data_IF_306492065092
#
_entry.id   IF_306492065092
#
_cell.length_a   1.000
_cell.length_b   1.000
_cell.length_c   1.000
_cell.angle_alpha   90.00
_cell.angle_beta   90.00
_cell.angle_gamma   90.00
#
_symmetry.space_group_name_H-M   'P 1'
#
loop_
_entity.id
_entity.type
_entity.pdbx_description
1 polymer ?
#
# COMPACT_ATOMS: atom_id res chain seq x y z
N UNK A 1 -24.03 -10.21 -21.05
CA UNK A 1 -24.17 -9.28 -19.38
C UNK A 1 -23.36 -10.51 -18.13
N UNK A 2 -24.44 -11.84 -18.12
CA UNK A 2 -23.55 -12.30 -17.31
C UNK A 2 -22.41 -13.07 -17.70
N UNK A 3 -22.24 -14.14 -19.03
CA UNK A 3 -21.24 -14.56 -19.74
C UNK A 3 -20.10 -13.21 -19.41
N UNK A 4 -20.13 -11.85 -19.65
CA UNK A 4 -18.99 -10.74 -19.76
C UNK A 4 -18.69 -11.21 -17.96
N UNK A 5 -19.66 -11.23 -17.33
CA UNK A 5 -19.17 -11.10 -15.90
C UNK A 5 -18.47 -12.06 -15.64
N UNK A 6 -18.70 -13.17 -15.54
CA UNK A 6 -18.43 -14.71 -15.56
C UNK A 6 -17.03 -14.34 -16.05
N UNK A 7 -16.57 -14.44 -17.20
CA UNK A 7 -15.38 -14.14 -17.63
C UNK A 7 -14.70 -13.08 -17.08
N UNK A 8 -14.94 -11.94 -16.38
CA UNK A 8 -14.09 -11.41 -15.51
C UNK A 8 -13.56 -11.74 -14.22
N UNK A 9 -14.33 -12.69 -13.70
CA UNK A 9 -14.57 -12.96 -12.39
C UNK A 9 -13.60 -14.53 -12.53
N UNK A 10 -13.41 -14.94 -13.58
CA UNK A 10 -12.06 -16.16 -13.84
C UNK A 10 -11.19 -15.42 -14.13
N UNK A 11 -11.26 -14.50 -14.77
CA UNK A 11 -9.95 -14.21 -15.19
C UNK A 11 -9.21 -13.52 -13.78
N UNK A 12 -9.69 -12.40 -13.04
CA UNK A 12 -9.73 -12.17 -11.69
C UNK A 12 -9.10 -13.28 -11.06
N UNK A 13 -10.22 -14.43 -10.30
CA UNK A 13 -9.24 -15.47 -10.07
C UNK A 13 -8.14 -16.32 -10.39
N UNK A 14 -7.92 -16.46 -11.80
CA UNK A 14 -6.65 -16.74 -12.24
C UNK A 14 -5.59 -15.61 -12.35
N UNK A 15 -5.82 -14.70 -12.31
CA UNK A 15 -4.63 -13.43 -11.99
C UNK A 15 -4.07 -13.70 -10.55
N UNK A 16 -5.19 -14.05 -10.35
CA UNK A 16 -4.94 -13.49 -8.11
C UNK A 16 -4.35 -15.00 -7.44
N UNK A 17 -4.58 -15.95 -8.47
CA UNK A 17 -3.71 -17.48 -8.48
C UNK A 17 -2.66 -17.49 -8.91
N UNK A 18 -2.43 -16.90 -10.05
CA UNK A 18 -1.02 -17.31 -10.18
C UNK A 18 0.17 -15.80 -9.37
N UNK A 19 -0.64 -14.41 -9.53
CA UNK A 19 0.11 -13.46 -8.66
C UNK A 19 0.41 -14.31 -7.09
N UNK A 20 -0.12 -14.98 -6.28
CA UNK A 20 0.42 -15.34 -4.98
C UNK A 20 1.01 -16.71 -5.13
N UNK A 21 1.22 -17.26 -6.44
CA UNK A 21 1.64 -18.50 -6.39
C UNK A 21 3.24 -17.96 -6.73
N UNK A 22 3.33 -16.67 -7.93
CA UNK A 22 4.64 -16.32 -8.02
C UNK A 22 4.96 -15.61 -6.58
N UNK A 23 4.24 -14.94 -6.02
CA UNK A 23 5.19 -14.53 -4.99
C UNK A 23 5.49 -15.37 -3.75
N UNK A 24 4.77 -16.71 -3.55
CA UNK A 24 4.98 -17.34 -2.92
C UNK A 24 6.26 -18.42 -3.06
N UNK A 25 5.80 -18.69 -4.27
CA UNK A 25 7.63 -19.17 -5.43
C UNK A 25 8.78 -18.34 -4.99
N UNK A 26 9.00 -16.63 -5.44
CA UNK A 26 9.99 -16.06 -4.90
C UNK A 26 10.25 -15.98 -3.62
N UNK A 27 9.29 -15.84 -2.50
CA UNK A 27 9.44 -15.83 -1.17
C UNK A 27 10.55 -17.11 -0.67
N UNK A 28 9.87 -18.65 -1.52
CA UNK A 28 10.67 -19.79 -1.05
C UNK A 28 12.16 -19.92 -1.92
N UNK A 29 12.47 -19.38 -3.01
CA UNK A 29 13.59 -19.50 -3.88
C UNK A 29 14.74 -18.06 -3.12
N UNK A 30 13.86 -16.97 -2.21
CA UNK A 30 14.69 -16.27 -1.86
C UNK A 30 15.98 -16.84 -0.76
N UNK A 31 17.00 -16.03 -0.84
CA UNK A 31 18.28 -16.38 0.28
C UNK A 31 17.88 -16.08 1.38
N UNK A 32 17.90 -17.18 2.48
CA UNK A 32 17.85 -16.27 3.83
C UNK A 32 16.85 -18.36 4.59
N UNK A 33 16.93 -18.49 5.69
CA UNK A 33 16.88 -19.32 6.66
C UNK A 33 15.37 -18.81 7.28
N UNK A 34 14.17 -19.32 7.05
CA UNK A 34 12.74 -18.75 7.70
C UNK A 34 13.26 -18.90 8.85
N UNK A 35 13.47 -19.84 9.60
CA UNK A 35 14.48 -19.80 10.97
C UNK A 35 15.37 -19.02 11.10
N UNK A 36 15.91 -18.49 10.92
CA UNK A 36 16.94 -17.63 11.47
C UNK A 36 16.24 -16.28 11.15
N UNK A 37 15.58 -15.84 10.41
CA UNK A 37 14.36 -14.46 10.45
C UNK A 37 13.50 -14.98 11.91
N UNK A 38 12.71 -16.07 12.10
CA UNK A 38 11.88 -16.48 13.10
C UNK A 38 12.87 -16.31 14.77
N UNK A 39 14.03 -16.65 14.95
CA UNK A 39 14.87 -16.58 15.84
C UNK A 39 15.56 -15.29 16.07
N UNK A 40 15.19 -14.22 14.90
CA UNK A 40 16.22 -12.98 15.64
C UNK A 40 17.64 -13.17 15.17
N UNK A 41 17.83 -13.87 14.63
CA UNK A 41 19.52 -14.46 13.83
C UNK A 41 20.11 -15.39 15.69
N UNK A 42 19.40 -15.65 16.59
CA UNK A 42 19.85 -16.21 17.62
C UNK A 42 19.76 -17.68 17.39
N UNK A 43 20.69 -18.90 18.21
CA UNK A 43 20.35 -19.71 18.23
C UNK A 43 19.40 -20.48 18.62
N UNK A 44 18.20 -21.28 18.59
CA UNK A 44 17.11 -21.67 18.96
C UNK A 44 17.46 -23.25 19.94
N UNK A 45 16.95 -23.54 20.97
CA UNK A 45 16.99 -24.86 20.97
C UNK A 45 16.44 -25.53 20.32
N UNK A 46 16.49 -26.82 19.85
CA UNK A 46 16.42 -27.97 18.82
C UNK A 46 14.57 -28.17 19.52
N UNK A 47 14.46 -28.29 20.11
CA UNK A 47 13.01 -28.34 20.51
C UNK A 47 12.20 -27.10 20.13
N UNK A 48 12.77 -26.15 20.50
CA UNK A 48 11.94 -24.72 19.70
C UNK A 48 12.16 -24.45 17.75
N UNK A 49 12.87 -25.24 17.82
CA UNK A 49 13.18 -25.48 16.22
C UNK A 49 12.05 -26.48 15.38
N UNK A 50 11.94 -27.59 16.16
CA UNK A 50 10.86 -28.60 15.60
C UNK A 50 9.73 -27.78 15.69
N UNK A 51 9.33 -27.20 17.32
CA UNK A 51 8.09 -26.40 16.86
C UNK A 51 7.85 -25.47 16.45
N UNK A 52 8.65 -24.78 15.62
CA UNK A 52 8.49 -23.89 14.52
C UNK A 52 8.52 -24.50 13.00
N UNK A 53 9.05 -25.30 12.80
CA UNK A 53 8.93 -26.14 12.04
C UNK A 53 7.36 -26.85 10.84
N UNK A 54 6.87 -27.38 12.01
CA UNK A 54 5.72 -28.26 12.03
C UNK A 54 4.55 -26.86 12.56
N UNK A 55 4.84 -25.96 13.23
CA UNK A 55 3.79 -24.49 12.99
C UNK A 55 3.56 -24.11 11.60
N UNK A 56 5.06 -23.68 10.84
CA UNK A 56 4.93 -23.12 9.91
C UNK A 56 5.04 -24.40 8.83
N UNK A 57 4.91 -25.54 8.92
CA UNK A 57 5.20 -26.49 7.48
C UNK A 57 6.18 -26.60 6.76
N UNK A 58 7.26 -26.41 7.44
CA UNK A 58 8.61 -25.92 6.71
C UNK A 58 9.18 -27.12 6.23
N UNK A 59 8.57 -27.81 6.27
CA UNK A 59 9.31 -29.69 6.16
C UNK A 59 8.30 -30.34 5.35
N UNK A 60 7.41 -29.78 4.84
CA UNK A 60 6.43 -30.27 3.51
C UNK A 60 6.84 -29.80 2.54
N UNK A 61 6.70 -30.52 1.08
CA UNK A 61 6.85 -29.78 -0.18
C UNK A 61 5.94 -28.83 -0.58
N UNK A 62 6.80 -27.81 -1.27
CA UNK A 62 6.69 -26.23 -1.69
C UNK A 62 4.91 -26.07 -1.97
N UNK A 63 4.53 -26.96 -3.22
CA UNK A 63 3.42 -27.41 -3.46
C UNK A 63 2.49 -27.76 -1.89
N UNK A 64 2.35 -28.22 -1.27
CA UNK A 64 1.59 -28.21 0.15
C UNK A 64 1.63 -27.42 0.96
N UNK A 65 2.38 -26.59 1.47
CA UNK A 65 2.93 -25.78 2.01
C UNK A 65 2.18 -24.28 1.20
N UNK A 66 2.04 -24.52 -0.06
CA UNK A 66 1.38 -23.24 -1.05
C UNK A 66 -0.29 -23.95 -1.18
N UNK A 67 -0.55 -24.88 -0.92
CA UNK A 67 -2.43 -25.28 -1.08
C UNK A 67 -2.73 -25.16 -0.03
N UNK A 68 -1.79 -25.53 1.20
CA UNK A 68 -2.58 -25.07 2.75
C UNK A 68 -2.24 -23.76 2.93
N UNK A 69 -1.67 -23.06 2.50
CA UNK A 69 -1.63 -21.38 2.68
C UNK A 69 -2.80 -20.87 1.99
N UNK A 70 -3.09 -21.40 0.79
CA UNK A 70 -4.10 -20.89 0.18
C UNK A 70 -5.54 -21.33 0.66
N UNK A 71 -5.94 -22.40 1.03
CA UNK A 71 -7.04 -22.66 1.77
C UNK A 71 -7.09 -22.12 2.74
N UNK A 72 -5.98 -21.61 3.76
CA UNK A 72 -6.34 -21.02 4.96
C UNK A 72 -6.90 -19.36 4.80
N UNK A 73 -6.02 -18.96 3.60
CA UNK A 73 -6.27 -17.58 3.36
C UNK A 73 -7.64 -17.44 2.43
N UNK A 74 -8.48 -18.37 1.84
CA UNK A 74 -9.46 -18.34 1.08
C UNK A 74 -10.44 -18.17 2.40
N UNK A 75 -10.37 -18.96 3.50
CA UNK A 75 -11.09 -18.65 4.83
C UNK A 75 -11.16 -17.69 5.80
N UNK A 76 -10.08 -16.78 5.18
CA UNK A 76 -9.92 -15.43 6.23
C UNK A 76 -8.83 -15.60 6.71
N UNK A 77 -7.93 -16.61 6.97
CA UNK A 77 -6.37 -16.63 8.24
C UNK A 77 -5.50 -16.93 6.97
N UNK A 78 -4.59 -15.22 7.32
CA UNK A 78 -3.58 -15.05 6.42
C UNK A 78 -2.47 -15.76 6.96
N UNK A 79 -2.27 -15.91 8.74
CA UNK A 79 -1.21 -16.24 9.10
C UNK A 79 -0.90 -15.25 10.09
N UNK A 80 0.80 -15.51 10.57
CA UNK A 80 1.29 -14.44 11.29
C UNK A 80 2.67 -14.05 10.53
N UNK A 81 3.21 -12.76 10.65
CA UNK A 81 3.94 -12.26 10.06
C UNK A 81 5.12 -12.48 11.01
N UNK A 82 6.06 -13.13 10.10
CA UNK A 82 7.37 -13.30 10.46
C UNK A 82 8.11 -12.28 11.26
N UNK A 83 8.09 -11.30 10.56
CA UNK A 83 8.81 -10.07 11.20
C UNK A 83 8.35 -9.03 11.65
N UNK A 84 6.77 -9.15 11.99
CA UNK A 84 6.24 -8.20 13.29
C UNK A 84 5.70 -9.13 14.44
N UNK A 85 5.75 -10.36 14.27
CA UNK A 85 4.99 -11.04 15.32
C UNK A 85 3.70 -10.96 15.71
N UNK A 86 2.90 -10.36 14.00
CA UNK A 86 1.47 -10.62 14.46
C UNK A 86 0.67 -11.05 13.88
N UNK A 87 -0.86 -11.04 13.95
CA UNK A 87 -1.59 -11.62 12.97
C UNK A 87 -1.82 -10.76 11.62
N UNK A 88 -1.54 -11.36 10.62
CA UNK A 88 -1.52 -10.45 9.16
C UNK A 88 -3.06 -10.24 8.94
N UNK A 89 -4.23 -10.62 9.05
CA UNK A 89 -5.53 -10.10 9.28
C UNK A 89 -5.26 -8.93 10.04
N UNK A 90 -4.77 -8.78 11.23
CA UNK A 90 -5.19 -7.51 12.28
C UNK A 90 -4.45 -6.29 11.93
N UNK A 91 -2.72 -6.60 11.14
CA UNK A 91 -1.81 -5.59 10.61
C UNK A 91 -2.76 -5.00 9.60
N UNK A 92 -3.39 -5.87 8.31
CA UNK A 92 -4.16 -5.65 7.72
C UNK A 92 -5.25 -4.19 8.03
N UNK A 93 -5.96 -5.23 8.70
CA UNK A 93 -7.41 -3.84 9.46
C UNK A 93 -6.74 -2.88 10.29
N UNK A 94 -5.54 -3.24 11.10
CA UNK A 94 -5.06 -1.62 11.79
C UNK A 94 -4.95 -0.49 10.64
N UNK A 95 -4.41 -0.79 9.19
CA UNK A 95 -3.48 0.30 8.49
C UNK A 95 -4.91 0.48 7.32
N UNK A 96 -5.57 -0.57 7.37
CA UNK A 96 -6.74 -0.06 5.93
C UNK A 96 -7.36 1.28 6.08
N UNK A 97 -7.58 1.26 7.74
CA UNK A 97 -8.76 2.86 8.07
C UNK A 97 -7.86 4.00 7.29
N UNK A 98 -6.73 4.22 7.77
CA UNK A 98 -5.72 5.38 7.46
C UNK A 98 -5.46 5.24 5.56
N UNK A 99 -5.38 4.35 5.24
CA UNK A 99 -4.79 4.40 3.70
C UNK A 99 -6.40 4.52 3.05
N UNK A 100 -7.20 3.93 3.66
CA UNK A 100 -8.33 4.32 2.61
C UNK A 100 -9.19 5.60 2.61
N UNK A 101 -8.74 6.58 4.34
CA UNK A 101 -9.08 7.69 4.24
C UNK A 101 -7.72 8.55 3.70
N UNK A 102 -6.68 8.51 3.58
CA UNK A 102 -5.77 8.92 2.43
C UNK A 102 -6.12 9.05 1.27
N UNK A 103 -6.58 7.73 0.56
CA UNK A 103 -6.93 7.80 -0.61
C UNK A 103 -7.92 8.61 -0.68
N UNK A 104 -9.29 8.75 -0.18
CA UNK A 104 -10.54 9.29 -0.50
C UNK A 104 -10.15 10.84 -0.42
N UNK A 105 -9.32 11.24 0.66
CA UNK A 105 -8.39 12.46 0.72
C UNK A 105 -7.92 13.07 -0.39
N UNK A 106 -7.08 12.32 -0.98
CA UNK A 106 -6.53 12.55 -2.13
C UNK A 106 -6.95 12.39 -3.44
N UNK A 107 -8.11 11.55 -3.56
CA UNK A 107 -9.34 11.84 -4.51
C UNK A 107 -10.30 12.67 -4.35
N UNK A 108 -10.23 13.64 -3.53
CA UNK A 108 -11.49 14.64 -3.26
C UNK A 108 -10.12 15.91 -3.75
N UNK A 109 -8.83 16.18 -3.28
CA UNK A 109 -8.22 17.15 -3.80
C UNK A 109 -7.89 16.81 -5.34
N UNK A 110 -7.63 15.84 -5.72
CA UNK A 110 -7.49 15.56 -7.51
C UNK A 110 -8.92 16.10 -8.12
N UNK A 111 -10.23 15.79 -7.68
CA UNK A 111 -11.67 16.38 -8.08
C UNK A 111 -11.46 17.56 -7.87
N UNK A 112 -11.47 18.00 -6.68
CA UNK A 112 -11.83 19.76 -6.50
C UNK A 112 -10.39 20.59 -7.54
N UNK A 113 -8.97 20.18 -7.87
CA UNK A 113 -8.36 20.77 -8.09
C UNK A 113 -7.88 20.26 -9.58
N UNK A 114 -8.59 19.67 -9.97
CA UNK A 114 -8.77 18.71 -11.72
C UNK A 114 -9.69 19.82 -12.27
N UNK A 115 -10.95 19.42 -11.48
CA UNK A 115 -11.98 20.51 -12.03
C UNK A 115 -11.92 21.65 -12.04
N UNK A 116 -11.48 22.19 -11.18
CA UNK A 116 -11.44 24.05 -10.89
C UNK A 116 -10.06 24.18 -12.15
N UNK A 117 -9.43 23.51 -11.92
CA UNK A 117 -8.01 24.02 -13.06
C UNK A 117 -8.45 23.33 -14.78
N UNK A 118 -9.02 22.36 -14.83
CA UNK A 118 -9.73 22.29 -15.99
C UNK A 118 -10.81 23.21 -16.47
N UNK A 119 -11.89 23.66 -16.09
CA UNK A 119 -12.59 24.56 -16.12
C UNK A 119 -12.02 26.26 -16.11
N UNK A 120 -11.06 26.46 -15.80
CA UNK A 120 -10.15 27.73 -15.93
C UNK A 120 -9.60 28.02 -16.90
N UNK A 121 -8.79 26.78 -17.18
CA UNK A 121 -8.27 26.48 -18.61
C UNK A 121 -9.53 27.21 -19.80
N UNK A 122 -10.62 25.84 -19.27
CA UNK A 122 -11.56 25.55 -20.76
C UNK A 122 -12.05 26.88 -20.71
N UNK A 123 -12.05 27.54 -19.44
CA UNK A 123 -12.80 29.49 -19.78
C UNK A 123 -12.25 30.33 -20.06
N UNK A 124 -10.64 29.86 -19.96
CA UNK A 124 -9.65 31.08 -20.02
C UNK A 124 -8.70 30.90 -21.60
N UNK A 125 -9.11 30.32 -22.64
CA UNK A 125 -8.20 29.95 -23.86
C UNK A 125 -6.76 30.93 -23.91
N UNK A 126 -5.65 30.42 -24.30
CA UNK A 126 -4.52 31.20 -24.37
C UNK A 126 -3.64 31.52 -23.03
N UNK A 127 -3.26 32.17 -22.40
CA UNK A 127 -1.78 32.10 -21.61
C UNK A 127 -2.57 31.66 -20.21
N UNK A 128 -3.72 31.74 -19.95
CA UNK A 128 -4.16 31.12 -18.68
C UNK A 128 -4.15 29.27 -18.68
N UNK A 129 -4.55 29.26 -20.14
CA UNK A 129 -4.67 27.40 -20.18
C UNK A 129 -3.47 27.00 -20.65
N UNK A 130 -2.54 27.61 -21.20
CA UNK A 130 -0.88 27.26 -21.13
C UNK A 130 -0.26 27.43 -19.92
N UNK A 131 -0.52 28.15 -19.15
CA UNK A 131 -0.27 28.24 -17.76
C UNK A 131 -0.81 26.91 -16.71
N UNK A 132 -1.80 26.31 -16.89
CA UNK A 132 -2.62 24.98 -16.33
C UNK A 132 -1.63 24.18 -16.71
N UNK A 133 -1.87 23.72 -18.53
CA UNK A 133 -1.09 22.61 -18.87
C UNK A 133 0.14 22.36 -18.10
N UNK A 134 1.15 23.40 -18.78
CA UNK A 134 2.28 24.03 -18.53
C UNK A 134 2.55 23.00 -16.85
N UNK A 135 1.48 24.04 -15.36
CA UNK A 135 2.32 23.99 -14.35
C UNK A 135 1.97 22.25 -13.97
N UNK A 136 0.89 21.80 -14.72
CA UNK A 136 0.27 20.31 -14.63
C UNK A 136 1.32 19.85 -14.64
N UNK A 137 2.07 19.60 -16.19
CA UNK A 137 3.24 19.03 -16.47
C UNK A 137 4.31 18.82 -15.46
N UNK A 138 4.81 19.83 -14.96
CA UNK A 138 6.11 20.16 -14.20
C UNK A 138 5.01 19.47 -12.97
N UNK A 139 4.42 19.42 -12.71
CA UNK A 139 3.66 18.59 -10.92
C UNK A 139 3.83 16.81 -11.16
N UNK A 140 3.27 17.01 -12.00
CA UNK A 140 3.71 15.17 -12.66
C UNK A 140 4.92 14.64 -13.14
N UNK A 141 5.98 15.31 -13.09
CA UNK A 141 7.21 15.16 -13.44
C UNK A 141 7.89 14.78 -12.51
N UNK A 142 7.10 15.28 -11.11
CA UNK A 142 8.15 14.91 -9.75
C UNK A 142 7.17 13.62 -9.30
N UNK A 143 8.15 12.95 -8.60
CA UNK A 143 7.83 11.53 -8.55
C UNK A 143 7.03 12.00 -6.58
N UNK A 144 6.05 11.42 -6.32
CA UNK A 144 4.89 11.50 -5.35
C UNK A 144 6.13 11.68 -4.21
N UNK A 145 6.91 10.37 -3.98
CA UNK A 145 7.73 10.53 -2.47
C UNK A 145 8.93 11.49 -2.62
N UNK A 146 9.32 12.23 -3.68
CA UNK A 146 9.93 13.54 -3.87
C UNK A 146 8.94 14.34 -3.40
N UNK A 147 7.51 15.03 -3.89
CA UNK A 147 7.15 15.58 -3.54
C UNK A 147 6.52 15.58 -1.97
N UNK A 148 6.32 14.51 -1.53
CA UNK A 148 6.36 14.43 -0.18
C UNK A 148 7.34 15.03 0.68
N UNK A 149 8.40 14.48 -0.02
CA UNK A 149 9.82 15.28 0.94
C UNK A 149 9.86 16.71 0.93
N UNK A 150 9.54 17.12 -0.18
CA UNK A 150 9.79 18.85 0.08
C UNK A 150 8.30 19.25 0.55
N UNK A 151 7.33 18.89 0.71
CA UNK A 151 6.27 19.41 1.72
C UNK A 151 6.76 19.32 3.14
N UNK A 152 6.96 18.06 3.59
CA UNK A 152 7.37 17.97 5.03
C UNK A 152 8.31 18.69 5.14
N UNK A 153 9.52 19.17 4.24
CA UNK A 153 10.28 19.55 4.68
C UNK A 153 9.92 21.15 4.44
N UNK A 154 9.16 21.88 3.69
CA UNK A 154 8.55 23.33 3.65
C UNK A 154 7.65 23.14 5.30
N UNK A 155 6.71 22.25 4.87
CA UNK A 155 5.27 22.79 5.80
C UNK A 155 5.34 22.27 7.09
N UNK A 156 6.03 21.09 7.44
CA UNK A 156 6.28 20.62 8.43
C UNK A 156 7.14 20.59 9.56
N UNK A 157 8.64 21.22 8.65
CA UNK A 157 9.82 21.33 9.43
C UNK A 157 9.94 22.52 9.57
N UNK A 158 10.38 23.83 8.53
CA UNK A 158 10.53 25.08 8.08
C UNK A 158 9.45 26.00 9.24
N UNK A 159 8.12 25.69 8.58
CA UNK A 159 7.02 26.40 8.77
C UNK A 159 5.94 25.66 9.93
N UNK A 160 6.56 24.74 10.55
CA UNK A 160 5.48 24.08 11.68
C UNK A 160 3.94 23.95 11.42
N UNK A 161 3.74 24.41 10.28
CA UNK A 161 1.81 24.36 10.12
C UNK A 161 1.55 22.73 10.14
N UNK A 162 1.96 21.51 9.80
CA UNK A 162 1.40 20.69 9.41
C UNK A 162 2.60 19.83 10.36
N UNK A 163 1.60 18.72 10.79
CA UNK A 163 2.76 17.17 11.52
C UNK A 163 3.34 16.51 10.07
N UNK A 164 4.54 15.56 10.59
CA UNK A 164 5.37 15.40 9.73
C UNK A 164 5.53 13.89 9.14
N UNK A 165 4.61 13.49 10.86
CA UNK A 165 4.38 11.46 10.87
C UNK A 165 3.50 11.79 11.74
N UNK A 166 2.60 10.37 11.85
CA UNK A 166 1.69 10.10 12.63
C UNK A 166 0.68 9.66 12.21
N UNK A 167 -0.44 9.17 12.59
CA UNK A 167 -1.96 9.20 12.07
C UNK A 167 -3.32 9.99 12.53
N UNK A 168 -2.42 11.14 13.32
CA UNK A 168 -3.57 11.53 14.66
C UNK A 168 -4.37 10.94 15.41
N UNK A 169 -5.01 11.48 16.27
CA UNK A 169 -6.02 11.37 17.22
C UNK A 169 -6.91 11.96 16.78
N UNK A 170 -8.04 11.13 16.59
CA UNK A 170 -9.50 11.60 16.09
C UNK A 170 -9.27 11.75 14.90
N UNK A 171 -10.72 13.12 14.30
CA UNK A 171 -11.15 13.38 12.97
C UNK A 171 -10.33 14.80 12.42
N UNK A 172 -10.66 15.65 13.11
CA UNK A 172 -9.53 17.08 12.42
C UNK A 172 -8.06 16.83 13.23
N UNK A 173 -7.34 15.84 13.41
CA UNK A 173 -5.89 15.57 13.96
C UNK A 173 -5.81 14.67 13.03
N UNK A 174 -6.33 13.25 12.95
CA UNK A 174 -6.47 12.74 11.35
C UNK A 174 -5.77 13.34 10.29
N UNK A 175 -6.57 14.56 9.60
CA UNK A 175 -7.08 14.98 8.38
C UNK A 175 -5.62 15.97 8.06
N UNK A 176 -5.13 16.94 9.46
CA UNK A 176 -3.66 16.99 9.46
C UNK A 176 -2.52 16.51 9.67
N UNK A 177 -2.89 15.22 9.90
CA UNK A 177 -1.55 14.01 9.42
C UNK A 177 -1.80 13.54 8.31
N UNK A 178 -2.63 13.39 7.67
CA UNK A 178 -2.82 13.14 6.19
C UNK A 178 -2.85 14.20 5.00
N UNK A 179 -2.92 15.45 5.50
CA UNK A 179 -2.72 16.37 4.39
C UNK A 179 -1.62 15.94 3.44
N UNK A 180 -0.24 16.34 3.81
CA UNK A 180 1.04 16.31 3.12
C UNK A 180 0.95 14.81 1.95
N UNK A 181 0.92 14.15 2.37
CA UNK A 181 0.43 12.58 1.93
C UNK A 181 0.00 13.05 0.91
N UNK A 182 -1.49 13.33 1.31
CA UNK A 182 -2.77 13.72 0.36
C UNK A 182 -2.08 14.33 -1.07
N UNK A 183 -1.82 15.63 -0.63
CA UNK A 183 -1.62 16.51 -1.49
C UNK A 183 -0.22 15.77 -2.36
N UNK A 184 1.05 15.43 -1.38
CA UNK A 184 1.45 14.58 -2.57
C UNK A 184 1.11 13.45 -3.95
N UNK A 185 0.49 12.56 -2.95
CA UNK A 185 -0.59 11.54 -4.11
C UNK A 185 -1.00 12.31 -5.01
N UNK A 186 -2.28 13.10 -4.91
CA UNK A 186 -2.42 13.95 -5.53
C UNK A 186 -2.20 14.80 -6.70
N UNK A 187 -1.07 15.26 -6.59
CA UNK A 187 0.05 15.98 -7.48
C UNK A 187 0.28 15.02 -8.59
N UNK A 188 0.61 13.74 -8.18
CA UNK A 188 0.98 12.64 -9.21
C UNK A 188 -0.47 12.43 -9.98
N UNK A 189 -1.43 12.36 -10.00
CA UNK A 189 -2.90 12.13 -9.98
C UNK A 189 -3.77 12.99 -10.61
N UNK A 190 -3.20 14.15 -10.80
CA UNK A 190 -3.89 15.63 -11.72
C UNK A 190 -3.83 15.54 -12.92
N UNK A 191 -3.14 15.31 -13.60
CA UNK A 191 -2.79 15.16 -15.04
C UNK A 191 -3.77 14.39 -16.06
#
# INVERSE_FOLDING_TARGET
MLAYLLRRVIMLAATLLVSSFVVFAGLSVAPGNPLATLSGGRSLPPESVAVLVQRYHLDEPFLVQYVTWLGNAVRGDLGMSITLRQDVSELIGSRSGTTIALILYAALIVLLAGVSLGLLAALRPGIVDSLVVMSTAVVVAVPPFVAAIVLIGIFAVNLRWLPALGNGSGLWDGVRHLTLPAFALAAASTA
#
